data_IF_045320089753
#
_entry.id   IF_045320089753
#
_cell.length_a   1.000
_cell.length_b   1.000
_cell.length_c   1.000
_cell.angle_alpha   90.00
_cell.angle_beta   90.00
_cell.angle_gamma   90.00
#
_symmetry.space_group_name_H-M   'P 1'
#
loop_
_entity.id
_entity.type
_entity.pdbx_description
1 polymer ?
#
# COMPACT_ATOMS: atom_id res chain seq x y z
N UNK A 1 64.25 5.12 -18.51
CA UNK A 1 64.16 5.48 -17.21
C UNK A 1 63.83 6.70 -17.36
N UNK A 2 62.56 6.75 -16.97
CA UNK A 2 61.71 7.63 -16.16
C UNK A 2 61.69 9.50 -15.98
N UNK A 3 60.84 9.63 -16.24
CA UNK A 3 59.39 9.96 -15.45
C UNK A 3 58.72 11.31 -16.42
N UNK A 4 57.38 11.38 -16.58
CA UNK A 4 56.74 12.58 -16.87
C UNK A 4 56.17 12.89 -15.77
N UNK A 5 55.73 14.04 -15.70
CA UNK A 5 54.95 14.87 -14.59
C UNK A 5 53.40 15.48 -15.00
N UNK A 6 52.14 14.87 -14.22
CA UNK A 6 51.25 15.40 -13.92
C UNK A 6 50.06 15.08 -15.13
N UNK A 7 49.31 15.69 -14.53
CA UNK A 7 48.56 15.85 -13.34
C UNK A 7 47.21 14.91 -13.31
N UNK A 8 46.59 15.19 -11.95
CA UNK A 8 45.24 14.34 -11.27
C UNK A 8 44.31 14.75 -11.72
N UNK A 9 43.59 13.36 -12.15
CA UNK A 9 41.89 13.38 -12.05
C UNK A 9 41.19 12.43 -11.85
N UNK A 10 40.84 12.77 -10.41
CA UNK A 10 39.83 11.93 -9.80
C UNK A 10 38.78 11.79 -10.49
N UNK A 11 38.64 10.71 -10.74
CA UNK A 11 37.16 10.46 -11.59
C UNK A 11 36.24 9.38 -10.24
N UNK A 12 35.58 9.68 -10.13
CA UNK A 12 34.48 9.42 -8.25
C UNK A 12 34.03 7.95 -9.33
N UNK A 13 33.99 6.55 -8.99
CA UNK A 13 33.23 5.48 -9.26
C UNK A 13 31.76 6.02 -8.41
N UNK A 14 31.63 6.73 -8.86
CA UNK A 14 29.82 6.41 -8.50
C UNK A 14 29.06 5.66 -8.98
N UNK A 15 28.73 4.54 -8.25
CA UNK A 15 27.82 3.64 -9.04
C UNK A 15 26.91 3.57 -9.87
N UNK A 16 26.99 3.41 -10.97
CA UNK A 16 26.12 2.32 -12.19
C UNK A 16 25.18 1.32 -11.47
N UNK A 17 24.51 1.20 -10.83
CA UNK A 17 23.51 0.18 -9.95
C UNK A 17 22.59 0.03 -10.67
N UNK A 18 22.06 -1.11 -11.34
CA UNK A 18 21.15 -1.46 -12.31
C UNK A 18 19.89 -1.22 -12.16
N UNK A 19 19.24 -0.82 -12.67
CA UNK A 19 17.17 -0.29 -12.48
C UNK A 19 16.81 -1.74 -12.55
N UNK A 20 16.67 -3.06 -11.79
CA UNK A 20 16.26 -4.19 -12.06
C UNK A 20 15.26 -3.92 -11.19
N UNK A 21 13.66 -3.42 -11.70
CA UNK A 21 12.38 -3.93 -11.20
C UNK A 21 11.67 -2.88 -11.79
N UNK A 22 10.24 -3.40 -12.43
CA UNK A 22 9.42 -1.93 -13.19
C UNK A 22 9.16 -1.55 -12.32
N UNK A 23 8.83 -1.71 -11.26
CA UNK A 23 8.22 -1.18 -9.96
C UNK A 23 8.91 -1.46 -8.22
N UNK A 24 9.19 -0.35 -7.56
CA UNK A 24 9.78 -0.45 -6.15
C UNK A 24 9.48 0.79 -6.04
N UNK A 25 10.24 0.65 -4.21
CA UNK A 25 10.24 1.26 -3.73
C UNK A 25 11.84 2.21 -3.05
N UNK A 26 12.74 2.96 -3.19
CA UNK A 26 14.00 3.37 -3.17
C UNK A 26 14.15 4.26 -2.25
N UNK A 27 15.31 3.79 -1.31
CA UNK A 27 15.21 4.58 0.26
C UNK A 27 16.09 6.36 -0.40
N UNK A 28 15.47 7.33 0.11
CA UNK A 28 15.69 8.44 -0.10
C UNK A 28 17.23 8.98 0.57
N UNK A 29 18.19 9.03 0.14
CA UNK A 29 19.79 9.22 0.58
C UNK A 29 19.54 10.63 1.25
N UNK A 30 19.39 10.63 2.75
CA UNK A 30 19.11 11.32 3.53
C UNK A 30 19.59 10.19 4.83
N UNK A 31 21.10 10.96 5.15
CA UNK A 31 21.95 10.07 6.15
C UNK A 31 21.15 10.63 7.68
N UNK A 32 21.01 9.04 8.40
CA UNK A 32 20.42 8.56 9.76
C UNK A 32 19.35 7.99 9.95
N UNK A 33 19.50 6.87 10.44
CA UNK A 33 18.59 5.52 11.23
C UNK A 33 17.88 6.14 12.37
N UNK A 34 16.48 6.80 12.09
CA UNK A 34 15.66 7.07 13.19
C UNK A 34 14.96 5.71 14.02
N UNK A 35 15.65 4.98 13.86
CA UNK A 35 15.49 3.82 15.00
C UNK A 35 15.60 3.80 16.56
N UNK A 36 16.89 4.89 17.12
CA UNK A 36 17.35 5.21 18.26
C UNK A 36 16.82 6.61 19.23
N UNK A 37 15.72 6.33 18.88
CA UNK A 37 14.86 6.69 19.78
C UNK A 37 13.84 5.71 21.04
N UNK A 38 14.91 6.04 22.36
CA UNK A 38 14.39 4.99 23.55
C UNK A 38 12.82 4.87 23.74
N UNK A 39 12.40 4.15 23.12
CA UNK A 39 10.99 4.01 23.60
C UNK A 39 11.39 2.57 24.50
N UNK A 40 10.71 2.32 25.84
CA UNK A 40 10.77 0.99 27.17
C UNK A 40 9.76 0.09 26.55
N UNK A 41 10.11 -1.10 25.79
CA UNK A 41 9.52 -2.22 25.47
C UNK A 41 8.71 -2.91 26.83
N UNK A 42 7.39 -2.36 26.69
CA UNK A 42 6.25 -3.12 27.86
C UNK A 42 5.74 -3.76 26.80
N UNK A 43 6.23 -5.10 26.75
CA UNK A 43 5.13 -6.31 26.07
C UNK A 43 3.69 -6.30 25.37
N UNK A 44 3.54 -5.05 24.52
CA UNK A 44 2.96 -4.54 23.28
C UNK A 44 3.25 -5.17 22.37
N UNK A 45 2.14 -6.28 21.45
CA UNK A 45 2.62 -6.87 19.87
C UNK A 45 2.83 -5.19 19.13
N UNK A 46 3.75 -5.25 18.43
CA UNK A 46 4.29 -3.88 17.49
C UNK A 46 3.19 -3.82 16.90
N UNK A 47 2.40 -2.11 17.21
CA UNK A 47 1.55 -1.49 16.53
C UNK A 47 0.87 -2.11 14.79
N UNK A 48 2.04 -2.24 14.29
CA UNK A 48 2.48 -2.66 12.81
C UNK A 48 1.78 -3.76 12.45
N UNK A 49 1.71 -5.04 13.52
CA UNK A 49 1.42 -6.12 13.21
C UNK A 49 -0.24 -6.19 13.32
N UNK A 50 -0.63 -5.79 13.67
CA UNK A 50 -2.43 -5.31 14.18
C UNK A 50 -2.60 -5.07 13.03
N UNK A 51 -2.28 -3.53 12.26
CA UNK A 51 -2.83 -3.18 11.21
C UNK A 51 -2.41 -4.11 10.09
N UNK A 52 -1.59 -4.62 10.01
CA UNK A 52 -1.48 -5.98 8.75
C UNK A 52 -2.78 -6.62 8.83
N UNK A 53 -3.28 -7.40 9.92
CA UNK A 53 -4.53 -7.96 9.84
C UNK A 53 -5.58 -7.18 9.46
N UNK A 54 -5.92 -5.97 9.71
CA UNK A 54 -6.64 -5.34 9.58
C UNK A 54 -6.87 -4.98 8.05
N UNK A 55 -5.67 -5.06 7.78
CA UNK A 55 -5.73 -5.30 6.25
C UNK A 55 -6.10 -6.25 5.54
N UNK A 56 -6.28 -7.13 5.66
CA UNK A 56 -5.94 -8.62 5.51
C UNK A 56 -7.70 -9.02 5.87
N UNK A 57 -8.11 -8.08 6.98
CA UNK A 57 -9.67 -8.46 6.95
C UNK A 57 -10.17 -7.45 5.54
N UNK A 58 -9.60 -6.36 5.39
CA UNK A 58 -10.44 -5.49 4.19
C UNK A 58 -10.11 -6.17 2.87
N UNK A 59 -9.32 -6.81 2.80
CA UNK A 59 -9.04 -8.28 1.38
C UNK A 59 -10.47 -9.04 1.49
N UNK A 60 -10.40 -9.59 2.60
CA UNK A 60 -11.59 -10.58 2.86
C UNK A 60 -12.74 -9.86 2.65
N UNK A 61 -12.71 -8.86 3.17
CA UNK A 61 -14.13 -7.91 2.91
C UNK A 61 -14.64 -7.21 1.22
N UNK A 62 -13.10 -7.35 0.56
CA UNK A 62 -13.24 -6.48 -0.40
C UNK A 62 -13.63 -7.59 -1.39
N UNK A 63 -13.08 -8.86 -1.29
CA UNK A 63 -13.24 -10.38 -1.48
C UNK A 63 -15.01 -10.66 -2.00
N UNK A 64 -15.47 -10.39 -0.94
CA UNK A 64 -17.34 -10.31 -0.72
C UNK A 64 -18.01 -9.89 -1.55
N UNK A 65 -17.67 -8.55 -1.44
CA UNK A 65 -18.19 -6.98 -2.00
C UNK A 65 -18.00 -6.98 -4.03
N UNK A 66 -16.82 -7.28 -4.14
CA UNK A 66 -16.57 -7.76 -5.71
C UNK A 66 -16.92 -9.08 -6.04
N UNK A 67 -17.39 -10.48 -5.09
CA UNK A 67 -17.80 -11.49 -5.83
C UNK A 67 -16.58 -12.47 -6.56
N UNK A 68 -15.19 -12.08 -6.04
CA UNK A 68 -14.08 -12.57 -6.78
C UNK A 68 -13.35 -12.67 -5.97
N UNK A 69 -12.79 -14.30 -5.62
CA UNK A 69 -11.44 -14.92 -4.61
C UNK A 69 -10.90 -15.73 -5.71
N UNK A 70 -9.34 -15.89 -5.02
CA UNK A 70 -8.76 -14.53 -4.29
C UNK A 70 -8.89 -13.28 -5.31
N UNK A 71 -8.43 -12.09 -4.36
CA UNK A 71 -9.14 -10.82 -5.52
C UNK A 71 -7.62 -10.59 -6.03
N UNK A 72 -6.53 -10.50 -5.11
CA UNK A 72 -5.03 -10.71 -5.21
C UNK A 72 -4.46 -11.92 -6.05
N UNK A 73 -3.91 -12.05 -7.13
CA UNK A 73 -3.31 -12.86 -7.88
C UNK A 73 -2.13 -12.85 -7.88
N UNK A 74 -1.01 -11.78 -7.22
CA UNK A 74 0.32 -11.90 -7.15
C UNK A 74 1.29 -12.98 -6.76
N UNK A 75 1.86 -13.55 -7.70
CA UNK A 75 2.84 -14.73 -7.88
C UNK A 75 4.34 -13.80 -6.76
N UNK A 76 4.60 -12.76 -6.85
CA UNK A 76 5.77 -11.90 -6.66
C UNK A 76 5.39 -10.51 -5.58
N UNK A 77 6.11 -10.46 -5.02
CA UNK A 77 5.65 -8.84 -4.39
C UNK A 77 6.02 -7.56 -5.29
N UNK A 78 7.06 -7.76 -6.35
CA UNK A 78 6.29 -6.35 -7.99
C UNK A 78 5.03 -6.56 -8.37
N UNK A 79 4.54 -8.33 -8.40
CA UNK A 79 3.49 -8.03 -9.13
C UNK A 79 1.92 -7.37 -7.79
N UNK A 80 2.24 -7.85 -6.36
CA UNK A 80 1.39 -7.62 -5.28
C UNK A 80 1.62 -5.81 -5.41
N UNK A 81 2.81 -5.39 -5.45
CA UNK A 81 2.89 -3.80 -5.62
C UNK A 81 2.04 -2.99 -7.06
N UNK A 82 2.16 -3.90 -8.34
CA UNK A 82 1.41 -3.69 -9.50
C UNK A 82 0.26 -3.60 -8.89
N UNK A 83 -0.60 -4.67 -8.65
CA UNK A 83 -1.89 -4.97 -8.50
C UNK A 83 -2.57 -3.64 -7.27
N UNK A 84 -1.58 -2.92 -5.94
CA UNK A 84 -1.92 -2.55 -5.50
C UNK A 84 -1.79 -0.74 -5.67
N UNK A 85 -0.82 -0.82 -6.75
CA UNK A 85 -0.75 0.73 -7.37
C UNK A 85 -2.16 0.87 -8.81
N UNK A 86 -2.55 -0.70 -8.99
CA UNK A 86 -3.63 0.06 -9.87
C UNK A 86 -5.08 0.31 -9.15
N UNK A 87 -4.94 -0.31 -8.05
CA UNK A 87 -6.46 0.30 -7.14
C UNK A 87 -6.19 1.60 -6.24
N UNK A 88 -5.02 1.58 -6.08
CA UNK A 88 -4.82 3.32 -5.25
C UNK A 88 -4.13 3.96 -5.75
N UNK A 89 -3.33 3.96 -6.98
CA UNK A 89 -2.82 5.00 -8.55
C UNK A 89 -1.36 5.64 -7.76
N UNK A 90 -1.01 6.34 -8.63
CA UNK A 90 0.56 6.29 -8.48
C UNK A 90 0.34 7.46 -7.34
N UNK A 91 -0.20 8.38 -7.13
CA UNK A 91 -0.40 9.44 -6.47
C UNK A 91 -0.55 8.85 -4.68
N UNK A 92 -1.23 8.69 -4.70
CA UNK A 92 -1.04 7.54 -3.24
C UNK A 92 0.10 7.03 -2.73
N UNK A 93 0.05 6.10 -3.98
CA UNK A 93 1.28 5.07 -3.96
C UNK A 93 2.94 5.94 -3.24
N UNK A 94 2.77 7.12 -3.75
CA UNK A 94 4.19 7.69 -3.72
C UNK A 94 4.22 8.81 -2.33
N UNK A 95 3.00 9.07 -1.96
CA UNK A 95 2.19 9.43 -0.74
C UNK A 95 2.72 8.79 0.41
N UNK A 96 2.17 7.75 0.52
CA UNK A 96 2.70 6.70 1.13
C UNK A 96 4.32 6.27 1.37
N UNK A 97 5.03 6.29 0.02
CA UNK A 97 6.23 6.30 -0.10
C UNK A 97 7.09 6.84 0.83
N UNK A 98 6.38 8.07 0.81
CA UNK A 98 7.00 9.18 1.62
C UNK A 98 7.14 9.81 2.98
N UNK A 99 5.83 8.50 3.47
CA UNK A 99 5.76 8.58 4.97
C UNK A 99 7.09 8.04 5.55
N UNK A 100 7.23 7.37 4.86
CA UNK A 100 8.32 6.16 5.25
C UNK A 100 9.62 6.57 4.92
N UNK A 101 10.16 7.57 4.53
CA UNK A 101 11.41 8.54 3.52
C UNK A 101 11.42 6.99 2.51
N UNK A 102 10.79 6.69 2.03
CA UNK A 102 11.16 6.12 0.63
C UNK A 102 10.26 6.73 -0.92
N UNK A 103 10.89 5.99 -1.86
CA UNK A 103 10.29 6.96 -2.99
C UNK A 103 9.58 6.06 -3.74
N UNK A 104 8.11 5.98 -4.38
CA UNK A 104 8.09 5.11 -5.39
C UNK A 104 8.28 5.50 -6.56
N UNK A 105 8.73 4.29 -7.41
CA UNK A 105 8.95 4.10 -9.11
C UNK A 105 8.12 3.44 -9.55
N UNK A 106 7.84 3.85 -10.71
CA UNK A 106 7.80 2.73 -11.86
C UNK A 106 7.94 3.04 -13.35
N UNK A 107 8.32 2.36 -13.66
CA UNK A 107 8.77 2.36 -15.52
C UNK A 107 7.93 1.55 -16.53
N UNK A 108 6.63 1.17 -15.54
CA UNK A 108 5.87 0.88 -16.92
C UNK A 108 5.23 1.68 -17.49
N UNK A 109 5.29 2.02 -18.96
CA UNK A 109 4.55 2.81 -19.77
C UNK A 109 3.24 2.78 -19.81
N UNK A 110 2.02 2.04 -19.04
CA UNK A 110 1.10 2.24 -19.25
C UNK A 110 0.50 2.10 -17.97
N UNK A 111 0.83 1.83 -16.88
CA UNK A 111 0.52 2.96 -15.78
C UNK A 111 0.04 4.43 -15.33
N UNK A 112 -1.25 4.74 -16.21
CA UNK A 112 -0.89 6.00 -16.65
C UNK A 112 -2.42 6.69 -15.27
N UNK A 113 -2.56 6.06 -14.26
CA UNK A 113 -3.87 6.41 -12.90
C UNK A 113 -2.96 6.99 -12.03
N UNK A 114 -2.93 8.11 -11.99
CA UNK A 114 -2.70 9.04 -11.08
C UNK A 114 -3.59 8.67 -9.51
N UNK A 115 -5.09 8.49 -9.96
CA UNK A 115 -6.00 8.41 -8.86
C UNK A 115 -6.06 6.84 -8.53
N UNK A 116 -6.65 7.12 -7.17
CA UNK A 116 -7.45 5.44 -6.93
C UNK A 116 -8.64 5.01 -7.72
N UNK A 117 -9.19 4.09 -7.27
CA UNK A 117 -10.42 3.34 -7.89
C UNK A 117 -11.09 3.46 -7.13
N UNK A 118 -12.68 4.10 -7.05
CA UNK A 118 -13.60 4.09 -6.09
C UNK A 118 -14.03 2.42 -6.30
N UNK A 119 -14.13 1.63 -4.93
CA UNK A 119 -13.87 0.31 -4.32
C UNK A 119 -15.90 -0.11 -5.17
N UNK A 120 -16.75 1.17 -4.93
CA UNK A 120 -18.23 1.38 -5.49
C UNK A 120 -18.41 1.02 -6.79
N UNK A 121 -17.11 1.66 -8.06
CA UNK A 121 -17.18 1.17 -9.23
C UNK A 121 -16.05 0.08 -9.31
N UNK A 122 -15.54 -0.50 -8.48
CA UNK A 122 -14.81 -1.68 -8.86
C UNK A 122 -15.47 -2.74 -8.87
N UNK A 123 -16.90 -2.70 -7.19
CA UNK A 123 -17.33 -3.75 -7.18
C UNK A 123 -18.61 -3.95 -8.12
N UNK A 124 -19.14 -2.69 -8.93
CA UNK A 124 -19.84 -2.49 -9.36
C UNK A 124 -19.69 -3.20 -11.15
N UNK A 125 -18.35 -3.11 -11.15
CA UNK A 125 -18.13 -3.49 -12.46
C UNK A 125 -17.50 -4.85 -12.30
N UNK A 126 -17.10 -5.90 -11.44
CA UNK A 126 -16.80 -7.17 -11.12
C UNK A 126 -17.25 -8.13 -10.93
N UNK A 127 -18.84 -7.50 -10.25
CA UNK A 127 -20.01 -8.67 -9.89
C UNK A 127 -21.28 -7.46 -9.56
N UNK A 128 -21.70 -6.88 -11.21
CA UNK A 128 -23.02 -6.09 -11.15
C UNK A 128 -24.17 -6.29 -10.57
N UNK A 129 -24.55 -7.58 -11.19
CA UNK A 129 -25.85 -8.19 -10.32
C UNK A 129 -25.28 -8.67 -8.87
N UNK A 130 -24.79 -9.09 -8.25
CA UNK A 130 -24.70 -9.37 -6.75
C UNK A 130 -24.62 -7.81 -6.09
N UNK A 131 -24.09 -6.63 -6.57
CA UNK A 131 -23.84 -5.55 -6.59
C UNK A 131 -25.59 -4.81 -6.20
N UNK A 132 -26.14 -4.85 -7.79
CA UNK A 132 -27.59 -4.72 -7.26
C UNK A 132 -28.48 -5.36 -6.37
N UNK A 133 -28.44 -6.44 -5.95
CA UNK A 133 -28.74 -7.50 -5.57
C UNK A 133 -28.79 -6.62 -3.64
N UNK A 134 -27.49 -6.32 -3.53
CA UNK A 134 -27.17 -5.57 -2.20
C UNK A 134 -27.22 -3.93 -1.89
N UNK A 135 -27.61 -3.77 -3.07
CA UNK A 135 -27.39 -2.15 -3.47
C UNK A 135 -28.22 -1.19 -2.49
N UNK A 136 -27.55 -0.13 -1.38
CA UNK A 136 -28.44 0.15 0.08
C UNK A 136 -27.51 0.66 0.64
N UNK A 137 -27.71 0.64 1.55
CA UNK A 137 -27.22 1.30 3.30
C UNK A 137 -25.68 0.76 3.64
N UNK A 138 -26.42 -0.55 3.80
CA UNK A 138 -25.67 -1.87 4.06
C UNK A 138 -24.34 -1.84 3.36
N UNK A 139 -24.30 -1.73 1.92
CA UNK A 139 -23.55 -2.04 0.90
C UNK A 139 -22.55 -0.89 1.18
N UNK A 140 -23.05 0.90 1.50
CA UNK A 140 -22.19 2.12 1.57
C UNK A 140 -21.71 1.64 2.87
N UNK A 141 -22.02 1.15 4.16
CA UNK A 141 -21.30 1.09 5.10
C UNK A 141 -20.21 -0.04 5.21
N UNK A 142 -20.90 -1.02 3.93
CA UNK A 142 -19.55 -1.88 3.74
C UNK A 142 -18.46 -1.53 3.09
N UNK A 143 -18.85 -0.70 2.41
CA UNK A 143 -17.37 0.23 1.43
C UNK A 143 -16.85 0.90 1.95
N UNK A 144 -17.88 1.80 2.80
CA UNK A 144 -16.73 2.99 3.80
C UNK A 144 -16.02 1.89 4.71
N UNK A 145 -16.10 0.97 5.60
CA UNK A 145 -15.72 0.31 6.60
C UNK A 145 -14.22 0.10 5.40
N UNK A 146 -14.85 -1.14 4.27
CA UNK A 146 -13.32 -1.38 3.51
C UNK A 146 -12.54 -0.04 2.94
N UNK A 147 -12.77 1.24 2.93
CA UNK A 147 -11.82 1.98 3.03
C UNK A 147 -10.75 1.86 3.64
N UNK A 148 -11.62 2.16 5.01
CA UNK A 148 -10.55 2.20 6.22
C UNK A 148 -10.19 1.26 6.65
N UNK A 149 -10.34 0.07 6.64
CA UNK A 149 -9.18 -1.32 6.51
C UNK A 149 -8.25 -0.84 5.45
N UNK A 150 -8.02 -0.73 4.00
CA UNK A 150 -7.65 -0.50 2.66
C UNK A 150 -7.00 1.01 3.27
N UNK A 151 -6.38 1.32 4.19
CA UNK A 151 -5.80 2.43 4.46
C UNK A 151 -4.40 2.31 4.05
N UNK A 152 -3.69 2.89 3.67
CA UNK A 152 -2.58 2.89 2.98
C UNK A 152 -1.28 3.21 4.17
N UNK A 153 -1.97 4.30 4.84
CA UNK A 153 -0.62 4.44 6.67
C UNK A 153 -1.38 3.83 7.38
N UNK A 154 -0.49 3.03 8.14
CA UNK A 154 -1.15 1.82 8.93
C UNK A 154 -1.64 2.48 10.10
N UNK A 155 -0.65 3.84 10.38
CA UNK A 155 -1.38 4.92 11.54
C UNK A 155 -2.33 5.36 11.59
N UNK A 156 -2.87 6.06 10.52
CA UNK A 156 -4.12 5.96 9.77
C UNK A 156 -5.25 5.07 9.70
N UNK A 157 -5.13 3.98 9.27
CA UNK A 157 -5.62 2.46 9.14
C UNK A 157 -6.39 2.26 10.71
N UNK A 158 -7.97 2.01 10.40
CA UNK A 158 -8.99 1.78 11.61
C UNK A 158 -8.19 0.76 12.32
N UNK A 159 -8.83 0.42 13.96
CA UNK A 159 -8.03 -0.31 14.72
C UNK A 159 -9.35 -1.63 14.56
N UNK A 160 -9.49 -2.32 15.42
CA UNK A 160 -10.24 -3.36 15.50
C UNK A 160 -11.51 -3.26 16.05
N UNK A 161 -11.26 -2.50 17.63
CA UNK A 161 -12.05 -1.90 17.94
C UNK A 161 -12.61 -0.92 17.34
N UNK A 162 -12.51 0.19 16.32
CA UNK A 162 -13.21 1.02 15.68
C UNK A 162 -14.15 0.30 14.38
N UNK A 163 -13.35 -0.35 14.36
CA UNK A 163 -14.20 -1.45 12.92
C UNK A 163 -15.39 -2.18 13.84
N UNK A 164 -14.89 -2.72 14.92
CA UNK A 164 -16.53 -2.97 15.32
C UNK A 164 -17.48 -2.51 16.05
N UNK A 165 -17.32 -1.50 15.91
CA UNK A 165 -18.01 0.52 16.32
C UNK A 165 -18.74 0.58 15.00
N UNK A 166 -17.89 -0.02 13.43
CA UNK A 166 -18.79 0.68 12.20
C UNK A 166 -20.03 0.02 12.07
N UNK A 167 -21.28 1.11 11.69
CA UNK A 167 -22.58 0.61 11.28
C UNK A 167 -22.60 -0.65 10.70
N UNK A 168 -21.33 -0.98 9.81
CA UNK A 168 -21.82 -2.44 8.55
C UNK A 168 -21.74 -3.20 10.13
N UNK A 169 -20.70 -3.44 10.85
CA UNK A 169 -20.83 -4.34 11.81
C UNK A 169 -21.64 -3.99 13.29
N UNK A 170 -21.69 -3.30 13.92
CA UNK A 170 -22.56 -2.90 15.02
C UNK A 170 -23.60 -3.43 14.96
N UNK A 171 -25.19 -3.96 13.83
CA UNK A 171 -25.91 -4.10 13.54
C UNK A 171 -26.05 -5.67 13.68
N UNK A 172 -24.58 -6.62 13.26
CA UNK A 172 -24.61 -7.92 13.59
C UNK A 172 -24.35 -8.81 14.76
N UNK A 173 -24.58 -8.13 15.98
CA UNK A 173 -24.18 -8.63 17.30
C UNK A 173 -25.47 -8.58 17.88
N UNK A 174 -27.23 -8.33 17.48
CA UNK A 174 -28.06 -8.73 17.93
C UNK A 174 -28.60 -10.35 17.67
#
# INVERSE_FOLDING_TARGET
MHHGEGPAGGKATGGLFPLEGPVGFKKNDLSEPCWDSGIPRTGSAPHSSLAIDIWAAGVILLSFLSGRFPFFHSINDVDALLELTVLFGVREMRECAALHNRTFQTNIPNMQRESRVRFVKLCKALDPEGYAARDGPDMANAIELLERCLCLDPVERITAEEALRHPFLREVAG
#
